data_IF_194105073274
#
_entry.id   IF_194105073274
#
_cell.length_a   1.000
_cell.length_b   1.000
_cell.length_c   1.000
_cell.angle_alpha   90.00
_cell.angle_beta   90.00
_cell.angle_gamma   90.00
#
_symmetry.space_group_name_H-M   'P 1'
#
loop_
_entity.id
_entity.type
_entity.pdbx_description
1 polymer ?
#
# COMPACT_ATOMS: atom_id res chain seq x y z
N UNK A 1 -22.16 50.74 -7.41
CA UNK A 1 -21.62 49.57 -6.66
C UNK A 1 -21.02 49.17 -7.03
N UNK A 2 -19.93 49.21 -6.29
CA UNK A 2 -18.28 48.54 -6.86
C UNK A 2 -18.12 47.57 -6.10
N UNK A 3 -18.19 46.20 -6.37
CA UNK A 3 -17.65 45.01 -6.08
C UNK A 3 -16.74 44.88 -5.40
N UNK A 4 -15.51 45.19 -6.18
CA UNK A 4 -13.72 45.61 -6.05
C UNK A 4 -13.27 44.84 -4.57
N UNK A 5 -13.89 44.98 -3.42
CA UNK A 5 -13.29 45.05 -2.31
C UNK A 5 -13.69 43.29 -1.82
N UNK A 6 -14.82 42.91 -2.83
CA UNK A 6 -15.21 41.30 -1.79
C UNK A 6 -14.30 40.15 -2.63
N UNK A 7 -13.82 40.03 -3.73
CA UNK A 7 -12.86 39.20 -4.44
C UNK A 7 -11.96 38.83 -4.02
N UNK A 8 -10.85 40.28 -3.27
CA UNK A 8 -9.74 40.13 -2.86
C UNK A 8 -9.59 39.01 -1.52
N UNK A 9 -10.70 39.67 -0.64
CA UNK A 9 -10.73 39.17 0.91
C UNK A 9 -10.52 37.40 0.64
N UNK A 10 -11.55 37.08 -0.55
CA UNK A 10 -11.87 35.52 -0.76
C UNK A 10 -10.79 34.83 -1.40
N UNK A 11 -10.02 35.66 -2.34
CA UNK A 11 -8.51 34.90 -2.92
C UNK A 11 -7.82 34.64 -1.95
N UNK A 12 -7.83 35.57 -0.98
CA UNK A 12 -6.52 35.68 0.38
C UNK A 12 -6.85 33.94 0.67
N UNK A 13 -7.88 34.07 1.45
CA UNK A 13 -8.57 32.69 2.35
C UNK A 13 -8.26 31.54 1.72
N UNK A 14 -8.39 31.21 0.49
CA UNK A 14 -8.48 29.62 0.04
C UNK A 14 -7.31 29.33 -0.48
N UNK A 15 -6.27 29.89 -0.87
CA UNK A 15 -4.73 29.64 -1.15
C UNK A 15 -4.64 29.02 -0.02
N UNK A 16 -4.64 29.11 1.26
CA UNK A 16 -4.02 28.25 2.77
C UNK A 16 -5.20 26.90 2.63
N UNK A 17 -4.84 25.99 1.80
CA UNK A 17 -5.59 24.86 2.15
C UNK A 17 -5.03 24.21 3.46
N UNK A 18 -5.56 23.01 3.69
CA UNK A 18 -5.39 22.53 5.00
C UNK A 18 -3.77 22.04 4.68
N UNK A 19 -2.79 22.48 5.43
CA UNK A 19 -1.36 22.35 5.94
C UNK A 19 -1.02 22.01 7.22
N UNK A 20 -0.02 21.13 7.15
CA UNK A 20 0.57 20.81 8.59
C UNK A 20 1.25 21.67 9.34
N UNK A 21 0.92 22.19 10.27
CA UNK A 21 1.84 23.18 11.06
C UNK A 21 3.15 23.49 11.10
N UNK A 22 3.49 24.17 10.81
CA UNK A 22 5.24 24.51 10.47
C UNK A 22 6.04 25.00 11.75
N UNK A 23 5.01 25.47 13.05
CA UNK A 23 6.16 25.40 14.21
C UNK A 23 6.77 24.02 14.71
N UNK A 24 8.17 24.41 15.49
CA UNK A 24 9.06 23.24 15.58
C UNK A 24 8.30 22.50 17.08
N UNK A 25 7.34 22.70 17.84
CA UNK A 25 6.38 21.76 18.63
C UNK A 25 5.70 21.08 17.98
N UNK A 26 5.12 21.47 16.39
CA UNK A 26 4.45 20.40 16.13
C UNK A 26 4.59 19.60 15.02
N UNK A 27 5.96 19.82 14.65
CA UNK A 27 6.32 18.85 13.50
C UNK A 27 6.90 17.86 14.44
N UNK A 28 6.66 16.20 13.83
CA UNK A 28 7.00 15.22 14.21
C UNK A 28 8.39 15.09 13.51
N UNK A 29 8.99 14.53 14.87
CA UNK A 29 10.72 14.68 14.88
C UNK A 29 11.26 13.69 13.78
N UNK A 30 12.11 14.02 13.00
CA UNK A 30 12.51 13.48 11.90
C UNK A 30 13.37 12.05 12.59
N UNK A 31 12.64 10.90 12.81
CA UNK A 31 13.46 9.85 13.12
C UNK A 31 14.36 9.18 12.04
N UNK A 32 15.36 9.03 11.82
CA UNK A 32 16.20 8.54 10.85
C UNK A 32 16.09 7.46 10.27
N UNK A 33 15.43 6.58 10.95
CA UNK A 33 14.80 4.74 10.16
C UNK A 33 13.82 4.60 10.67
N UNK A 34 12.52 3.85 10.24
CA UNK A 34 11.82 2.78 10.61
C UNK A 34 12.46 1.85 11.43
N UNK A 35 11.73 1.10 12.23
CA UNK A 35 11.87 0.31 13.36
C UNK A 35 12.45 -1.31 12.49
N UNK A 36 13.49 -2.24 12.89
CA UNK A 36 13.89 -3.32 12.08
C UNK A 36 12.49 -3.95 12.35
N UNK A 37 12.36 -4.44 10.69
CA UNK A 37 11.33 -5.78 10.62
C UNK A 37 11.20 -6.50 11.57
N UNK A 38 9.99 -6.99 11.89
CA UNK A 38 9.80 -8.22 12.86
C UNK A 38 10.67 -9.84 12.35
N UNK A 39 11.28 -10.42 13.25
CA UNK A 39 12.05 -11.33 12.91
C UNK A 39 10.94 -12.12 12.69
N UNK A 40 10.87 -13.15 11.78
CA UNK A 40 10.51 -14.60 11.70
C UNK A 40 10.77 -15.73 12.61
N UNK A 41 9.92 -15.86 13.55
CA UNK A 41 10.52 -17.04 14.50
C UNK A 41 10.65 -17.90 13.48
N UNK A 42 11.66 -19.09 13.84
CA UNK A 42 12.11 -20.18 13.63
C UNK A 42 10.72 -21.14 13.51
N UNK A 43 10.23 -21.66 12.95
CA UNK A 43 9.69 -23.10 12.94
C UNK A 43 10.13 -23.85 13.82
N UNK A 44 9.95 -24.36 14.91
CA UNK A 44 10.17 -25.38 15.50
C UNK A 44 9.29 -26.64 15.05
N UNK A 45 9.48 -27.57 14.45
CA UNK A 45 8.25 -28.50 14.07
C UNK A 45 7.45 -28.08 12.68
N UNK A 46 8.26 -27.51 11.53
CA UNK A 46 7.37 -27.55 10.39
C UNK A 46 8.29 -28.86 9.58
N UNK A 47 8.11 -30.25 10.42
CA UNK A 47 8.44 -30.91 9.28
C UNK A 47 7.18 -30.53 8.15
N UNK A 48 7.91 -30.82 6.70
CA UNK A 48 6.86 -30.44 5.72
C UNK A 48 6.01 -31.29 5.93
N UNK A 49 4.97 -30.69 5.80
CA UNK A 49 3.21 -30.31 6.02
C UNK A 49 3.26 -32.00 4.87
N UNK A 50 2.87 -32.78 5.31
CA UNK A 50 2.97 -33.68 4.12
C UNK A 50 1.42 -33.03 3.52
N UNK A 51 1.25 -33.35 2.23
CA UNK A 51 0.08 -33.24 1.77
C UNK A 51 -0.94 -33.60 2.08
N UNK A 52 -2.27 -33.25 2.16
CA UNK A 52 -3.07 -33.75 2.54
C UNK A 52 -3.55 -35.38 1.87
N UNK A 53 -3.89 -36.02 2.83
CA UNK A 53 -3.84 -37.19 2.62
C UNK A 53 -4.65 -37.71 1.16
N UNK A 54 -5.90 -36.68 0.69
CA UNK A 54 -6.54 -37.25 -0.32
C UNK A 54 -6.19 -36.09 -1.28
N UNK A 55 -4.81 -35.40 -1.26
CA UNK A 55 -4.48 -34.38 -1.77
C UNK A 55 -5.04 -33.12 -1.83
N UNK A 56 -4.58 -31.85 -2.36
CA UNK A 56 -5.61 -30.73 -2.34
C UNK A 56 -6.94 -30.59 -2.97
N UNK A 57 -7.97 -29.90 -2.86
CA UNK A 57 -8.82 -29.35 -3.56
C UNK A 57 -8.82 -29.56 -4.95
N UNK A 58 -9.47 -30.66 -5.75
CA UNK A 58 -9.07 -30.85 -6.81
C UNK A 58 -10.64 -30.57 -7.56
N UNK A 59 -10.92 -29.20 -7.70
CA UNK A 59 -12.29 -28.87 -8.52
C UNK A 59 -11.66 -28.58 -10.12
N UNK A 60 -12.65 -28.75 -10.67
CA UNK A 60 -12.51 -28.62 -11.97
C UNK A 60 -11.98 -27.07 -12.25
N UNK A 61 -12.59 -26.35 -12.21
CA UNK A 61 -12.18 -24.90 -11.95
C UNK A 61 -10.93 -24.45 -11.63
N UNK A 62 -10.51 -25.06 -10.21
CA UNK A 62 -8.85 -24.75 -9.95
C UNK A 62 -7.37 -25.40 -11.18
N UNK A 63 -8.02 -26.61 -11.68
CA UNK A 63 -7.35 -26.78 -13.05
C UNK A 63 -7.15 -25.82 -14.27
N UNK A 64 -8.44 -25.88 -14.57
CA UNK A 64 -8.90 -24.74 -15.62
C UNK A 64 -8.07 -23.51 -15.87
N UNK A 65 -7.76 -23.39 -14.20
CA UNK A 65 -6.58 -21.37 -14.19
C UNK A 65 -5.19 -21.99 -14.46
N UNK A 66 -4.85 -23.21 -13.94
CA UNK A 66 -3.33 -23.72 -14.49
C UNK A 66 -3.26 -24.21 -16.11
N UNK A 67 -4.05 -24.56 -16.44
CA UNK A 67 -4.09 -25.24 -17.91
C UNK A 67 -4.03 -24.11 -18.72
N UNK A 68 -4.75 -22.81 -17.82
CA UNK A 68 -4.12 -21.45 -19.00
C UNK A 68 -2.96 -21.56 -19.11
N UNK A 69 -2.32 -21.16 -20.63
CA UNK A 69 -1.07 -21.12 -20.40
C UNK A 69 -0.96 -19.07 -20.51
N UNK A 70 0.31 -19.02 -19.42
CA UNK A 70 0.51 -17.34 -19.57
C UNK A 70 0.68 -16.72 -20.58
N UNK A 71 -0.08 -15.67 -20.71
CA UNK A 71 -0.12 -14.96 -21.79
C UNK A 71 1.07 -13.81 -22.09
N UNK A 72 2.19 -14.46 -21.97
CA UNK A 72 3.52 -13.74 -22.03
C UNK A 72 4.03 -13.20 -22.95
N UNK A 73 3.04 -12.43 -23.66
CA UNK A 73 3.68 -11.80 -24.60
C UNK A 73 4.40 -10.67 -24.06
N UNK A 74 5.53 -11.12 -23.23
CA UNK A 74 6.51 -9.81 -22.53
C UNK A 74 7.76 -10.12 -23.55
N UNK A 75 8.02 -9.12 -24.96
CA UNK A 75 9.26 -8.47 -25.46
C UNK A 75 9.56 -8.08 -24.44
N UNK A 76 10.84 -8.26 -23.63
CA UNK A 76 11.76 -7.66 -22.68
C UNK A 76 12.51 -7.14 -24.07
N UNK A 77 12.12 -5.10 -23.92
CA UNK A 77 13.76 -4.34 -24.37
C UNK A 77 14.38 -3.69 -23.52
#
# INVERSE_FOLDING_TARGET
>A
METKGYEDVTMMEIEEGCSTPKRDECQIPVRMVPPPPPRKKRSCGVDKRKPPENGYFQGPEVELFFAMQPKCQGTFA
#
